data_IF_280120895097
#
_entry.id   IF_280120895097
#
_cell.length_a   1.000
_cell.length_b   1.000
_cell.length_c   1.000
_cell.angle_alpha   90.00
_cell.angle_beta   90.00
_cell.angle_gamma   90.00
#
_symmetry.space_group_name_H-M   'P 1'
#
loop_
_entity.id
_entity.type
_entity.pdbx_description
1 polymer ?
#
# COMPACT_ATOMS: atom_id res chain seq x y z
N UNK A 1 24.31 -7.54 1.71
CA UNK A 1 23.23 -8.60 1.79
C UNK A 1 23.65 -10.31 2.28
N UNK A 2 23.28 -9.54 3.85
CA UNK A 2 24.05 -10.86 4.65
C UNK A 2 23.40 -12.43 4.60
N UNK A 3 23.52 -13.18 3.70
CA UNK A 3 23.17 -14.87 3.83
C UNK A 3 22.63 -15.15 5.11
N UNK A 4 23.03 -15.01 6.74
CA UNK A 4 22.86 -15.36 7.84
C UNK A 4 21.60 -16.47 7.87
N UNK A 5 20.33 -17.09 7.33
CA UNK A 5 19.94 -17.23 7.79
C UNK A 5 18.88 -18.31 6.72
N UNK A 6 19.60 -19.95 6.94
CA UNK A 6 18.55 -21.16 6.41
C UNK A 6 18.91 -21.95 7.95
N UNK A 7 18.46 -22.45 8.76
CA UNK A 7 17.99 -23.37 9.13
C UNK A 7 19.33 -24.25 10.12
N UNK A 8 18.80 -24.19 11.58
CA UNK A 8 20.31 -24.99 12.28
C UNK A 8 21.38 -26.05 11.82
N UNK A 9 21.20 -26.23 10.60
CA UNK A 9 22.22 -26.64 9.60
C UNK A 9 23.37 -26.34 9.11
N UNK A 10 23.36 -24.70 8.76
CA UNK A 10 24.00 -23.29 8.17
C UNK A 10 24.82 -23.08 9.39
N UNK A 11 25.66 -23.41 10.42
CA UNK A 11 26.10 -22.97 11.31
C UNK A 11 27.83 -23.50 11.58
N UNK A 12 28.93 -22.52 11.76
CA UNK A 12 30.37 -22.59 11.56
C UNK A 12 30.64 -24.09 12.44
N UNK A 13 29.82 -23.86 13.50
CA UNK A 13 29.79 -25.34 14.44
C UNK A 13 29.01 -26.36 14.10
N UNK A 14 27.75 -26.26 13.62
CA UNK A 14 27.36 -27.56 12.79
C UNK A 14 28.36 -27.99 12.23
N UNK A 15 28.96 -27.31 10.69
CA UNK A 15 29.96 -27.49 10.03
C UNK A 15 30.92 -28.66 10.87
N UNK A 16 31.66 -27.82 11.38
CA UNK A 16 32.62 -28.18 12.71
C UNK A 16 32.32 -29.60 13.22
N UNK A 17 30.93 -29.79 13.95
CA UNK A 17 30.75 -31.24 14.16
C UNK A 17 30.26 -32.57 13.01
N UNK A 18 30.04 -31.98 11.78
CA UNK A 18 30.01 -32.56 10.39
C UNK A 18 31.73 -33.62 10.41
N UNK A 19 32.19 -32.64 10.95
CA UNK A 19 33.75 -32.98 10.16
C UNK A 19 34.76 -33.41 11.14
N UNK A 20 33.98 -33.41 12.29
CA UNK A 20 34.91 -34.06 13.09
C UNK A 20 35.70 -35.17 13.34
N UNK A 21 35.06 -36.08 12.54
CA UNK A 21 35.78 -37.23 12.65
C UNK A 21 35.75 -37.62 11.14
N UNK A 22 36.64 -36.25 10.45
CA UNK A 22 37.17 -37.00 9.00
C UNK A 22 38.65 -36.91 9.46
N UNK A 23 39.45 -38.53 8.96
CA UNK A 23 41.05 -38.28 8.89
C UNK A 23 41.51 -38.86 7.59
N UNK A 24 42.10 -37.81 7.10
CA UNK A 24 42.89 -38.13 5.77
C UNK A 24 43.66 -39.48 5.89
N UNK A 25 43.91 -40.25 4.48
CA UNK A 25 44.61 -40.91 4.04
C UNK A 25 46.39 -40.33 4.06
N UNK A 26 46.88 -41.33 5.25
CA UNK A 26 48.55 -40.63 5.07
C UNK A 26 49.08 -40.66 3.88
N UNK A 27 48.78 -41.12 2.64
CA UNK A 27 49.52 -41.27 1.39
C UNK A 27 48.69 -39.87 0.32
N UNK A 28 47.86 -39.62 0.88
CA UNK A 28 47.24 -38.43 0.17
C UNK A 28 47.04 -36.99 0.38
N UNK A 29 47.18 -35.84 -0.43
CA UNK A 29 47.80 -34.68 -0.04
C UNK A 29 45.48 -33.89 -0.13
N UNK A 30 45.21 -33.50 1.04
CA UNK A 30 44.04 -33.17 1.07
C UNK A 30 43.44 -31.50 1.53
N UNK A 31 42.67 -30.77 0.92
CA UNK A 31 41.87 -29.35 1.25
C UNK A 31 41.15 -29.76 2.72
N UNK A 32 41.54 -29.34 3.46
CA UNK A 32 40.66 -29.05 5.00
C UNK A 32 39.55 -29.17 4.51
N UNK A 33 38.02 -29.14 5.75
CA UNK A 33 37.19 -28.51 5.57
C UNK A 33 37.28 -26.77 5.78
N UNK A 34 36.05 -26.42 5.02
CA UNK A 34 36.00 -24.83 5.11
C UNK A 34 34.87 -24.20 5.28
N UNK A 35 34.47 -23.41 6.33
CA UNK A 35 32.73 -22.57 6.51
C UNK A 35 33.23 -21.38 6.06
N UNK A 36 32.81 -20.47 4.32
CA UNK A 36 32.49 -19.62 3.87
C UNK A 36 32.01 -18.54 4.35
N UNK A 37 31.27 -18.63 5.65
CA UNK A 37 29.95 -18.01 5.71
C UNK A 37 28.51 -18.47 4.92
N UNK A 38 28.79 -19.49 4.45
CA UNK A 38 27.44 -19.50 3.59
C UNK A 38 27.52 -21.36 3.29
N UNK A 39 28.30 -21.66 2.80
CA UNK A 39 28.42 -22.99 3.05
C UNK A 39 29.05 -23.98 3.75
N UNK A 40 29.00 -25.17 4.22
CA UNK A 40 30.21 -26.28 4.70
C UNK A 40 30.27 -26.83 3.89
N UNK A 41 31.59 -26.52 3.59
CA UNK A 41 32.58 -27.52 2.47
C UNK A 41 33.42 -28.76 3.10
N UNK A 42 33.10 -30.02 2.20
CA UNK A 42 33.48 -31.11 3.02
C UNK A 42 35.25 -31.08 2.78
N UNK A 43 36.00 -32.22 3.25
CA UNK A 43 37.06 -32.19 2.97
C UNK A 43 37.45 -32.76 1.48
N UNK A 44 38.64 -32.55 0.40
CA UNK A 44 38.46 -32.48 -0.54
C UNK A 44 40.27 -32.77 -0.98
N UNK A 45 40.24 -33.80 -1.91
CA UNK A 45 41.66 -34.07 -2.28
C UNK A 45 42.47 -33.32 -3.35
N UNK A 46 43.41 -32.91 -2.98
CA UNK A 46 44.38 -32.21 -4.01
C UNK A 46 43.92 -32.32 -5.31
N UNK A 47 44.46 -31.46 -5.86
CA UNK A 47 43.85 -31.36 -7.54
C UNK A 47 42.34 -31.46 -8.26
N UNK A 48 41.18 -31.30 -7.01
CA UNK A 48 39.78 -31.71 -7.26
C UNK A 48 39.20 -31.12 -6.99
N UNK A 49 38.11 -30.31 -7.61
CA UNK A 49 36.93 -29.68 -7.77
C UNK A 49 35.58 -30.35 -6.87
N UNK A 50 35.68 -29.91 -5.60
CA UNK A 50 34.07 -30.14 -5.18
C UNK A 50 32.65 -29.32 -5.61
N UNK A 51 31.54 -29.77 -5.60
CA UNK A 51 30.55 -29.44 -5.65
C UNK A 51 29.24 -29.17 -4.77
N UNK A 52 28.58 -28.12 -4.48
CA UNK A 52 27.65 -27.99 -3.42
C UNK A 52 26.32 -27.49 -3.96
N UNK A 53 25.02 -28.10 -3.94
CA UNK A 53 23.47 -27.43 -4.10
C UNK A 53 23.90 -26.00 -3.58
N UNK A 54 23.42 -24.85 -4.49
CA UNK A 54 23.43 -23.32 -4.25
C UNK A 54 22.36 -22.91 -2.61
N UNK A 55 22.70 -22.51 -1.86
CA UNK A 55 21.92 -22.15 -0.53
C UNK A 55 20.76 -22.34 -0.60
N UNK A 56 19.54 -22.10 0.33
CA UNK A 56 18.68 -21.72 0.41
C UNK A 56 18.21 -20.52 0.69
N UNK A 57 18.28 -19.44 -0.32
CA UNK A 57 18.43 -18.18 -0.30
C UNK A 57 17.44 -17.22 -0.99
N UNK A 58 16.83 -15.81 -0.82
CA UNK A 58 15.83 -15.31 -1.57
C UNK A 58 17.05 -14.83 -2.90
N UNK A 59 16.60 -15.51 -4.15
CA UNK A 59 16.94 -14.39 -5.30
C UNK A 59 18.45 -15.86 -5.70
N UNK A 60 18.36 -16.82 -5.16
CA UNK A 60 19.20 -18.11 -5.30
C UNK A 60 18.20 -19.41 -6.03
N UNK A 61 18.78 -20.14 -6.88
CA UNK A 61 18.38 -21.11 -7.73
C UNK A 61 19.20 -22.33 -7.33
N UNK A 62 18.54 -22.94 -6.05
CA UNK A 62 18.72 -24.46 -5.95
C UNK A 62 18.93 -25.69 -6.34
N UNK A 63 18.56 -25.45 -7.91
CA UNK A 63 18.70 -26.21 -8.54
C UNK A 63 20.25 -26.38 -9.47
N UNK A 64 20.53 -25.46 -9.21
CA UNK A 64 22.23 -25.19 -9.60
C UNK A 64 22.98 -25.60 -8.56
N UNK A 65 24.62 -25.66 -9.09
CA UNK A 65 25.84 -26.20 -8.36
C UNK A 65 26.35 -25.02 -8.01
N UNK A 66 27.29 -24.66 -6.71
CA UNK A 66 28.86 -23.66 -6.57
C UNK A 66 29.92 -24.85 -6.34
N UNK A 67 30.68 -24.24 -6.99
CA UNK A 67 31.91 -25.56 -7.43
C UNK A 67 33.31 -24.35 -6.74
N UNK A 68 34.30 -25.49 -5.51
CA UNK A 68 35.27 -24.86 -5.42
C UNK A 68 36.03 -25.98 -5.62
N UNK A 69 37.46 -25.09 -5.65
CA UNK A 69 38.77 -25.97 -6.27
C UNK A 69 39.85 -26.40 -5.37
N UNK A 70 40.43 -27.17 -4.84
CA UNK A 70 41.56 -27.99 -3.69
C UNK A 70 42.83 -27.79 -4.95
N UNK A 71 43.85 -26.98 -4.54
CA UNK A 71 45.00 -27.07 -5.28
C UNK A 71 45.75 -28.14 -5.15
N UNK A 72 46.62 -28.06 -5.67
CA UNK A 72 48.02 -28.92 -5.78
C UNK A 72 48.75 -29.38 -4.07
N UNK A 73 48.69 -28.25 -3.66
CA UNK A 73 49.41 -28.05 -2.21
C UNK A 73 48.40 -28.55 -0.93
N UNK A 74 46.91 -28.96 -1.39
CA UNK A 74 46.14 -29.11 -0.31
C UNK A 74 45.79 -27.96 0.21
N UNK A 75 45.71 -26.54 -0.40
CA UNK A 75 44.95 -25.62 0.12
C UNK A 75 44.16 -25.54 -0.62
N UNK A 76 42.76 -24.08 -0.60
CA UNK A 76 41.90 -23.76 -1.25
C UNK A 76 42.21 -23.01 -2.17
N UNK A 77 42.04 -22.81 -3.27
CA UNK A 77 41.92 -21.49 -4.33
C UNK A 77 41.91 -20.57 -4.11
N UNK A 78 42.26 -19.26 -4.56
CA UNK A 78 42.06 -17.95 -4.01
C UNK A 78 40.98 -17.39 -5.28
N UNK A 79 40.86 -15.76 -4.99
CA UNK A 79 40.27 -15.74 -6.16
C UNK A 79 40.80 -15.04 -7.66
N UNK A 80 41.97 -15.24 -7.47
CA UNK A 80 42.76 -14.69 -9.22
C UNK A 80 42.89 -16.09 -9.33
N UNK A 81 42.75 -17.47 -8.93
CA UNK A 81 42.90 -18.62 -9.78
C UNK A 81 44.32 -18.83 -10.45
N UNK A 82 44.92 -17.64 -9.51
CA UNK A 82 46.55 -18.94 -9.86
C UNK A 82 47.13 -19.10 -8.16
N UNK A 83 47.88 -20.17 -8.99
CA UNK A 83 48.79 -20.77 -7.98
C UNK A 83 49.18 -20.39 -7.52
N UNK A 84 49.40 -20.38 -5.54
CA UNK A 84 49.70 -19.07 -4.93
C UNK A 84 49.63 -17.96 -4.37
N UNK A 85 48.30 -17.80 -4.94
CA UNK A 85 47.96 -16.11 -4.35
C UNK A 85 46.56 -16.37 -3.72
N UNK A 86 46.92 -15.94 -2.65
CA UNK A 86 45.94 -16.81 -1.05
C UNK A 86 45.11 -15.87 -0.53
N UNK A 87 43.73 -15.75 -0.88
CA UNK A 87 43.31 -14.55 0.15
C UNK A 87 43.10 -14.97 1.47
N UNK A 88 42.27 -16.07 1.67
CA UNK A 88 42.26 -16.74 2.81
C UNK A 88 42.46 -18.02 3.58
N UNK A 89 42.47 -18.30 4.41
CA UNK A 89 42.64 -19.76 4.65
C UNK A 89 41.41 -20.68 3.99
N UNK A 90 40.15 -20.54 4.28
CA UNK A 90 38.77 -20.96 3.41
C UNK A 90 38.83 -20.42 2.27
N UNK A 91 39.77 -19.70 1.39
CA UNK A 91 39.55 -19.82 -0.01
C UNK A 91 38.27 -19.11 -0.66
N UNK A 92 38.65 -18.65 -1.88
CA UNK A 92 37.53 -18.16 -2.46
C UNK A 92 36.24 -19.53 -3.24
N UNK A 93 35.27 -18.69 -3.44
CA UNK A 93 34.09 -19.72 -4.01
C UNK A 93 33.21 -18.55 -4.67
N UNK A 94 33.10 -18.78 -5.88
CA UNK A 94 32.53 -17.95 -7.16
C UNK A 94 30.70 -18.18 -6.99
N UNK A 95 29.70 -17.88 -6.00
CA UNK A 95 28.41 -18.03 -6.19
C UNK A 95 27.51 -17.10 -7.78
N UNK A 96 28.24 -16.58 -8.40
CA UNK A 96 27.85 -15.85 -9.88
C UNK A 96 27.05 -16.80 -9.89
N UNK A 97 27.02 -18.23 -10.59
CA UNK A 97 26.37 -19.58 -11.14
C UNK A 97 24.72 -19.67 -10.60
N UNK A 98 24.61 -19.37 -9.22
CA UNK A 98 23.56 -19.98 -8.22
C UNK A 98 23.06 -18.37 -8.21
N UNK A 99 22.87 -17.25 -8.71
CA UNK A 99 21.81 -16.51 -8.66
C UNK A 99 21.12 -16.75 -10.11
N UNK A 100 19.93 -16.09 -10.00
CA UNK A 100 18.63 -16.40 -10.87
C UNK A 100 18.75 -15.21 -12.18
N UNK A 101 18.93 -15.35 -13.26
CA UNK A 101 19.42 -14.44 -14.72
C UNK A 101 18.91 -13.07 -14.02
N UNK A 102 17.17 -13.20 -13.96
CA UNK A 102 16.93 -11.58 -13.15
C UNK A 102 17.81 -10.78 -12.19
N UNK A 103 18.27 -11.63 -10.92
CA UNK A 103 18.99 -11.35 -9.91
C UNK A 103 20.47 -10.86 -10.50
N UNK A 104 20.66 -11.47 -11.82
CA UNK A 104 22.09 -11.14 -11.76
C UNK A 104 21.76 -9.87 -12.63
N UNK A 105 21.35 -9.99 -13.72
CA UNK A 105 20.83 -8.51 -14.54
C UNK A 105 20.61 -7.25 -13.43
N UNK A 106 20.14 -7.62 -12.42
CA UNK A 106 19.72 -6.35 -11.03
C UNK A 106 20.94 -6.00 -10.62
N UNK A 107 21.79 -7.04 -10.52
CA UNK A 107 23.58 -7.02 -9.37
C UNK A 107 23.92 -6.56 -10.70
N UNK A 108 24.26 -6.58 -11.71
CA UNK A 108 25.02 -6.06 -12.86
C UNK A 108 24.63 -4.54 -12.81
N UNK A 109 23.25 -4.12 -12.75
CA UNK A 109 22.60 -2.67 -12.72
C UNK A 109 22.87 -1.87 -11.47
N UNK A 110 22.77 -2.69 -10.50
CA UNK A 110 23.78 -1.44 -9.00
C UNK A 110 24.53 -1.97 -9.24
N UNK A 111 25.71 -2.50 -9.32
CA UNK A 111 27.22 -2.45 -9.59
C UNK A 111 27.67 -1.70 -10.79
N UNK A 112 27.18 -1.42 -11.52
CA UNK A 112 27.43 0.06 -12.90
C UNK A 112 28.09 0.66 -12.43
N UNK A 113 29.40 0.98 -12.33
CA UNK A 113 30.31 1.99 -11.91
C UNK A 113 31.32 1.81 -10.42
N UNK A 114 31.40 2.73 -9.20
CA UNK A 114 31.80 2.08 -8.57
C UNK A 114 31.11 1.59 -7.31
N UNK A 115 31.71 0.78 -6.25
CA UNK A 115 31.09 0.04 -5.22
C UNK A 115 30.46 1.00 -4.59
N UNK A 116 31.23 2.21 -4.19
CA UNK A 116 30.40 3.16 -3.12
C UNK A 116 28.92 3.65 -4.12
N UNK A 117 29.17 3.69 -4.81
CA UNK A 117 27.93 4.17 -5.71
C UNK A 117 26.85 2.85 -5.47
N UNK A 118 27.03 1.96 -5.78
CA UNK A 118 26.15 0.74 -5.47
C UNK A 118 25.66 0.97 -3.63
N UNK A 119 26.27 1.09 -2.80
CA UNK A 119 26.32 1.58 -1.35
C UNK A 119 25.07 2.48 -1.13
N UNK A 120 25.31 3.36 -1.68
CA UNK A 120 24.86 4.50 -2.05
C UNK A 120 23.10 4.51 -2.58
N UNK A 121 23.29 3.74 -3.46
CA UNK A 121 21.91 3.60 -4.58
C UNK A 121 21.07 2.18 -3.55
N UNK A 122 22.14 1.34 -2.52
CA UNK A 122 21.02 0.36 -1.30
C UNK A 122 20.58 1.58 -0.42
N UNK A 123 21.46 2.40 0.52
CA UNK A 123 21.11 3.46 1.72
C UNK A 123 19.91 4.55 0.75
N UNK A 124 19.78 4.80 -0.45
CA UNK A 124 18.64 5.22 -0.87
C UNK A 124 17.64 4.56 -0.72
N UNK A 125 17.69 3.14 -1.39
CA UNK A 125 16.28 1.97 -1.18
C UNK A 125 15.95 1.71 0.28
N UNK A 126 16.94 1.65 1.21
CA UNK A 126 16.17 1.53 2.42
C UNK A 126 15.79 2.86 2.77
N UNK A 127 15.64 3.80 2.88
CA UNK A 127 15.36 5.36 3.50
C UNK A 127 13.89 5.50 2.55
N UNK A 128 14.18 4.90 1.40
CA UNK A 128 12.64 5.61 0.37
C UNK A 128 12.03 4.17 1.19
N UNK A 129 12.30 2.75 1.15
CA UNK A 129 11.56 1.69 2.18
C UNK A 129 10.84 2.26 3.36
N UNK A 130 11.45 3.03 4.28
CA UNK A 130 11.34 3.30 5.37
C UNK A 130 10.16 4.77 5.16
N UNK A 131 10.44 5.67 4.37
CA UNK A 131 9.36 6.60 3.91
C UNK A 131 8.03 5.86 3.61
N UNK A 132 7.97 4.90 2.68
CA UNK A 132 6.95 4.32 2.53
C UNK A 132 6.01 3.82 3.46
N UNK A 133 6.53 3.28 4.13
CA UNK A 133 6.13 2.19 5.48
C UNK A 133 5.58 3.59 6.12
N UNK A 134 6.11 4.78 6.60
CA UNK A 134 5.46 5.81 7.68
C UNK A 134 4.52 6.51 6.41
N UNK A 135 4.71 6.53 5.56
CA UNK A 135 3.42 7.19 4.69
C UNK A 135 1.80 6.63 4.16
N UNK A 136 2.46 5.39 3.47
CA UNK A 136 1.39 4.29 4.34
C UNK A 136 0.39 4.10 5.58
N UNK A 137 1.27 4.31 6.57
CA UNK A 137 0.75 4.30 8.17
C UNK A 137 -0.55 5.39 7.99
N UNK A 138 -0.18 6.34 7.98
CA UNK A 138 -0.72 8.14 7.94
C UNK A 138 -2.01 7.62 6.64
N UNK A 139 -1.41 7.46 5.50
CA UNK A 139 -2.62 7.30 4.79
C UNK A 139 -4.04 6.48 4.79
N UNK A 140 -3.31 4.87 5.61
CA UNK A 140 -4.22 4.01 6.31
C UNK A 140 -5.15 5.17 7.26
N UNK A 141 -5.02 5.60 7.92
CA UNK A 141 -5.51 5.91 9.22
C UNK A 141 -6.34 7.21 8.36
N UNK A 142 -6.01 7.78 7.90
CA UNK A 142 -6.54 8.79 6.80
C UNK A 142 -7.93 8.18 6.04
N UNK A 143 -7.56 6.97 5.44
CA UNK A 143 -8.90 6.12 4.92
C UNK A 143 -10.16 5.75 5.52
N UNK A 144 -9.15 5.19 6.74
CA UNK A 144 -10.20 4.35 7.45
C UNK A 144 -11.18 5.71 8.56
N UNK A 145 -11.07 6.78 9.02
CA UNK A 145 -11.45 7.63 9.30
C UNK A 145 -12.35 8.09 8.18
N UNK A 146 -11.95 8.69 7.27
CA UNK A 146 -13.19 8.77 5.51
C UNK A 146 -14.15 8.04 5.35
N UNK A 147 -13.61 6.99 5.48
CA UNK A 147 -14.86 5.62 5.35
C UNK A 147 -15.98 5.37 6.66
N UNK A 148 -15.48 5.89 7.56
CA UNK A 148 -16.23 5.85 9.08
C UNK A 148 -17.32 7.06 8.90
N UNK A 149 -16.81 8.25 7.93
CA UNK A 149 -17.47 9.49 8.01
C UNK A 149 -18.83 8.57 7.25
N UNK A 150 -18.08 8.40 5.73
CA UNK A 150 -19.15 8.33 4.90
C UNK A 150 -20.17 7.15 5.40
N UNK A 151 -19.46 5.80 6.42
CA UNK A 151 -20.14 4.95 6.56
C UNK A 151 -21.78 5.31 7.55
N UNK A 152 -21.08 6.68 8.13
CA UNK A 152 -22.20 6.29 9.57
C UNK A 152 -23.01 8.16 9.13
N UNK A 153 -23.05 8.41 8.15
CA UNK A 153 -24.04 9.92 7.46
C UNK A 153 -24.92 9.12 6.63
N UNK A 154 -25.38 8.64 6.75
CA UNK A 154 -26.57 8.79 5.82
C UNK A 154 -27.35 9.36 4.68
N UNK A 155 -26.88 10.54 4.82
CA UNK A 155 -27.58 11.60 4.56
C UNK A 155 -26.30 12.19 2.65
N UNK A 156 -24.96 11.61 3.12
CA UNK A 156 -24.28 11.86 2.31
C UNK A 156 -24.20 10.63 0.95
N UNK A 157 -25.45 9.57 0.89
CA UNK A 157 -25.76 8.39 0.46
C UNK A 157 -25.60 8.67 -1.17
N UNK A 158 -25.06 8.87 -2.29
CA UNK A 158 -25.09 9.37 -3.45
C UNK A 158 -24.57 8.17 -4.33
N UNK A 159 -24.66 8.17 -5.54
CA UNK A 159 -24.52 7.14 -6.58
C UNK A 159 -22.85 7.90 -6.27
N UNK A 160 -22.45 9.05 -6.57
CA UNK A 160 -20.63 9.20 -6.55
C UNK A 160 -20.25 8.26 -5.27
N UNK A 161 -20.90 8.53 -4.10
CA UNK A 161 -20.02 8.51 -3.04
C UNK A 161 -19.89 6.56 -3.40
N UNK A 162 -20.78 5.90 -3.66
CA UNK A 162 -20.67 5.03 -3.56
C UNK A 162 -19.50 4.12 -4.12
N UNK A 163 -19.10 4.76 -5.48
CA UNK A 163 -17.77 4.94 -6.14
C UNK A 163 -16.95 4.84 -5.09
N UNK A 164 -16.90 5.95 -4.62
CA UNK A 164 -15.74 6.53 -3.77
C UNK A 164 -15.46 5.46 -2.62
N UNK A 165 -16.71 4.99 -1.61
CA UNK A 165 -16.57 3.95 -0.97
C UNK A 165 -15.50 2.69 -1.57
N UNK A 166 -15.96 2.06 -2.40
CA UNK A 166 -15.33 0.90 -3.26
C UNK A 166 -13.66 1.39 -3.18
N UNK A 167 -13.69 2.24 -3.97
CA UNK A 167 -12.32 3.12 -3.70
C UNK A 167 -11.32 2.84 -3.00
N UNK A 168 -11.98 3.28 -1.77
CA UNK A 168 -11.23 3.43 -0.39
C UNK A 168 -11.46 2.20 0.02
N UNK A 169 -12.15 1.06 -0.05
CA UNK A 169 -12.14 -0.03 0.57
C UNK A 169 -11.17 -1.01 -0.29
N UNK A 170 -11.18 -0.98 -1.36
CA UNK A 170 -9.95 -1.13 -2.00
C UNK A 170 -8.59 -0.66 -2.27
N UNK A 171 -8.45 0.65 -1.58
CA UNK A 171 -7.67 0.99 -1.19
C UNK A 171 -6.92 0.67 0.21
N UNK A 172 -7.54 0.52 1.02
CA UNK A 172 -7.73 -0.49 2.31
C UNK A 172 -7.07 -1.33 2.32
N UNK A 173 -7.77 -2.24 2.02
CA UNK A 173 -7.24 -3.38 1.62
C UNK A 173 -5.40 -3.65 0.69
N UNK A 174 -5.43 -3.06 -0.31
CA UNK A 174 -4.41 -2.87 -0.90
C UNK A 174 -2.57 -2.12 0.05
N UNK A 175 -3.55 -1.50 1.26
CA UNK A 175 -2.40 -1.01 1.66
C UNK A 175 -2.31 -1.63 3.10
N UNK A 176 -3.26 -2.30 3.66
CA UNK A 176 -3.13 -3.35 4.33
C UNK A 176 -2.27 -4.36 4.66
N UNK A 177 -2.49 -5.12 3.31
CA UNK A 177 -1.78 -6.61 2.72
C UNK A 177 -0.42 -6.07 2.79
N UNK A 178 -0.23 -4.87 1.90
CA UNK A 178 1.38 -4.19 1.64
C UNK A 178 2.11 -3.66 3.12
N UNK A 179 1.71 -3.05 4.43
CA UNK A 179 2.14 -2.90 5.32
C UNK A 179 2.36 -4.42 6.29
N UNK A 180 1.07 -4.91 6.27
CA UNK A 180 1.55 -6.56 7.03
C UNK A 180 2.94 -7.23 6.48
N UNK A 181 2.87 -7.30 4.84
CA UNK A 181 4.27 -8.09 4.51
C UNK A 181 5.28 -7.00 4.50
N UNK A 182 5.35 -5.40 4.84
CA UNK A 182 6.63 -4.99 5.38
C UNK A 182 7.24 -5.31 7.09
N UNK A 183 5.97 -5.83 7.67
CA UNK A 183 5.84 -5.94 9.19
C UNK A 183 7.00 -7.14 8.86
N UNK A 184 6.21 -8.68 8.29
CA UNK A 184 6.96 -9.68 8.35
C UNK A 184 8.24 -9.67 7.96
N UNK A 185 8.60 -9.12 7.05
CA UNK A 185 10.06 -9.07 6.67
C UNK A 185 10.86 -8.15 6.91
N UNK A 186 10.10 -6.93 7.99
CA UNK A 186 11.15 -6.55 8.91
C UNK A 186 11.39 -7.64 10.12
N UNK A 187 10.23 -8.31 11.11
CA UNK A 187 10.58 -9.17 11.60
C UNK A 187 11.58 -9.99 11.34
N UNK A 188 11.52 -10.12 9.69
CA UNK A 188 12.42 -11.86 9.20
C UNK A 188 13.76 -11.03 9.76
N UNK A 189 14.27 -9.97 9.01
CA UNK A 189 15.74 -9.73 9.38
C UNK A 189 16.21 -9.15 10.67
N UNK A 190 14.93 -8.84 11.80
CA UNK A 190 15.22 -8.50 13.09
C UNK A 190 15.66 -9.58 14.03
N UNK A 191 15.08 -10.99 13.57
CA UNK A 191 15.22 -12.19 14.53
C UNK A 191 16.57 -13.33 13.69
N UNK A 192 17.59 -12.73 14.07
CA UNK A 192 19.01 -13.16 13.54
C UNK A 192 19.12 -14.61 14.63
N UNK A 193 18.26 -14.93 16.16
CA UNK A 193 18.40 -15.80 16.24
C UNK A 193 17.44 -16.25 17.11
N UNK A 194 16.60 -17.32 16.73
CA UNK A 194 15.09 -17.97 17.75
C UNK A 194 14.18 -18.24 16.88
N UNK A 195 14.26 -19.84 16.74
CA UNK A 195 12.35 -19.96 15.91
C UNK A 195 11.58 -18.93 14.81
N UNK A 196 12.23 -19.82 13.60
CA UNK A 196 11.67 -19.02 12.13
C UNK A 196 10.08 -19.36 12.28
N UNK A 197 9.17 -18.29 12.84
CA UNK A 197 8.01 -18.60 12.34
C UNK A 197 7.59 -17.10 11.70
N UNK A 198 7.65 -17.32 10.28
CA UNK A 198 7.12 -16.07 9.79
C UNK A 198 6.51 -16.39 8.64
N UNK A 199 5.97 -15.74 7.55
CA UNK A 199 5.07 -16.31 6.86
C UNK A 199 5.91 -16.63 5.41
N UNK A 200 7.04 -16.40 5.35
CA UNK A 200 8.04 -17.26 4.26
C UNK A 200 8.27 -18.53 4.39
N UNK A 201 8.41 -19.01 5.94
CA UNK A 201 8.20 -20.47 6.20
C UNK A 201 7.10 -21.10 6.29
N UNK A 202 6.21 -20.69 5.30
CA UNK A 202 4.41 -21.05 5.16
C UNK A 202 4.51 -20.89 3.44
N UNK A 203 5.12 -21.71 2.49
CA UNK A 203 4.82 -21.45 1.23
C UNK A 203 3.49 -20.87 0.61
N UNK A 204 2.74 -21.95 1.10
CA UNK A 204 0.98 -21.31 0.80
C UNK A 204 0.84 -20.17 1.10
N UNK A 205 1.35 -19.85 1.73
CA UNK A 205 0.98 -18.38 2.99
C UNK A 205 1.38 -17.25 2.21
N UNK A 206 2.91 -17.78 1.95
CA UNK A 206 3.80 -16.61 1.01
C UNK A 206 3.05 -16.11 -0.41
N UNK A 207 2.77 -17.27 -0.51
CA UNK A 207 2.27 -17.20 -2.01
C UNK A 207 1.18 -16.49 -2.56
N UNK A 208 -0.37 -16.86 -1.59
CA UNK A 208 -1.12 -16.43 -1.44
C UNK A 208 -1.60 -14.81 -1.18
N UNK A 209 -0.26 -14.30 0.04
CA UNK A 209 -0.06 -13.04 0.42
C UNK A 209 0.35 -12.20 -1.04
N UNK A 210 1.09 -12.42 -1.99
CA UNK A 210 1.59 -11.95 -2.82
C UNK A 210 0.47 -12.07 -3.99
N UNK A 211 0.06 -13.17 -4.12
CA UNK A 211 -1.55 -13.31 -5.03
C UNK A 211 -2.41 -12.33 -4.56
N UNK A 212 -2.55 -12.15 -3.38
CA UNK A 212 -3.94 -11.18 -2.78
C UNK A 212 -3.34 -9.27 -2.92
N UNK A 213 -1.89 -9.71 -2.40
CA UNK A 213 -1.30 -8.24 -3.27
C UNK A 213 -1.65 -7.43 -4.07
N UNK A 214 -1.81 -8.70 -5.65
CA UNK A 214 -1.70 -7.77 -6.75
C UNK A 214 -3.02 -7.79 -7.12
N UNK A 215 -3.82 -8.84 -6.42
CA UNK A 215 -5.27 -8.63 -6.46
C UNK A 215 -5.72 -6.97 -6.55
N UNK A 216 -5.53 -6.56 -4.45
CA UNK A 216 -5.64 -5.86 -4.78
C UNK A 216 -5.36 -4.73 -5.30
N UNK A 217 -4.37 -4.60 -5.71
CA UNK A 217 -3.26 -3.29 -6.05
C UNK A 217 -4.18 -3.18 -7.75
N UNK A 218 -4.63 -3.93 -8.49
CA UNK A 218 -5.72 -4.17 -9.71
C UNK A 218 -6.85 -3.89 -9.37
N UNK A 219 -7.49 -4.21 -8.22
CA UNK A 219 -8.83 -3.78 -8.18
C UNK A 219 -8.83 -2.04 -7.80
N UNK A 220 -7.98 -2.01 -6.96
CA UNK A 220 -7.69 -0.01 -7.31
C UNK A 220 -7.56 0.56 -7.89
N UNK A 221 -6.39 -0.12 -8.88
CA UNK A 221 -6.35 0.71 -9.96
C UNK A 221 -7.74 0.68 -11.38
N UNK A 222 -8.76 -0.80 -11.18
CA UNK A 222 -9.95 -0.50 -11.34
C UNK A 222 -10.33 0.38 -11.23
N UNK A 223 -10.76 0.48 -10.02
CA UNK A 223 -11.90 1.66 -9.24
C UNK A 223 -11.49 2.91 -9.51
N UNK A 224 -10.32 3.29 -9.58
CA UNK A 224 -9.55 4.53 -9.82
C UNK A 224 -9.88 4.98 -11.76
N UNK A 225 -10.06 3.90 -12.21
CA UNK A 225 -10.48 3.92 -13.60
C UNK A 225 -12.11 4.25 -13.87
N UNK A 226 -12.75 3.74 -12.52
CA UNK A 226 -13.90 3.66 -13.32
C UNK A 226 -14.89 4.79 -12.42
N UNK A 227 -13.99 5.49 -11.44
CA UNK A 227 -14.08 7.18 -10.54
C UNK A 227 -14.04 7.76 -12.26
N UNK A 228 -12.66 7.59 -12.65
CA UNK A 228 -12.62 8.44 -14.39
C UNK A 228 -13.48 8.84 -14.97
N UNK A 229 -13.49 7.13 -15.41
CA UNK A 229 -15.20 7.41 -16.03
C UNK A 229 -15.72 8.00 -16.07
N UNK A 230 -16.69 7.53 -14.72
CA UNK A 230 -17.42 8.24 -14.23
C UNK A 230 -17.46 9.19 -14.46
N UNK A 231 -16.64 10.33 -13.73
CA UNK A 231 -16.39 11.45 -13.42
C UNK A 231 -16.31 12.41 -14.74
N UNK A 232 -16.35 11.75 -16.10
CA UNK A 232 -15.85 12.12 -17.03
C UNK A 232 -17.14 11.63 -18.24
N UNK A 233 -17.66 10.77 -17.89
CA UNK A 233 -19.88 10.74 -18.37
C UNK A 233 -20.74 11.69 -17.85
N UNK A 234 -20.33 11.78 -16.42
CA UNK A 234 -21.08 13.05 -15.68
C UNK A 234 -20.54 14.55 -16.35
N UNK A 235 -19.74 14.76 -16.93
CA UNK A 235 -19.42 15.96 -17.02
C UNK A 235 -19.66 16.22 -17.88
N UNK A 236 -19.12 15.25 -19.07
CA UNK A 236 -18.86 15.55 -20.96
C UNK A 236 -20.46 15.44 -21.33
N UNK A 237 -21.18 13.85 -20.73
CA UNK A 237 -22.22 13.56 -21.87
C UNK A 237 -23.81 13.99 -20.85
N UNK A 238 -23.53 14.15 -20.19
CA UNK A 238 -24.77 14.78 -19.25
C UNK A 238 -26.14 14.37 -19.12
N UNK A 239 -26.67 13.08 -19.74
CA UNK A 239 -27.86 12.17 -20.01
C UNK A 239 -26.96 11.04 -19.87
N UNK A 240 -27.83 10.06 -19.04
CA UNK A 240 -28.14 8.87 -18.89
C UNK A 240 -28.15 8.11 -17.62
N UNK A 241 -29.00 6.90 -17.81
CA UNK A 241 -29.93 6.45 -16.29
C UNK A 241 -28.70 5.57 -15.28
N UNK A 242 -29.07 6.39 -14.11
CA UNK A 242 -28.19 5.82 -12.80
C UNK A 242 -28.31 4.74 -12.76
N UNK A 243 -29.12 3.68 -12.49
CA UNK A 243 -29.57 2.51 -11.72
C UNK A 243 -28.84 1.41 -11.99
N UNK A 244 -28.82 0.84 -13.44
CA UNK A 244 -28.72 -0.52 -14.40
C UNK A 244 -27.01 0.12 -14.28
N UNK A 245 -26.35 0.49 -14.63
CA UNK A 245 -24.75 1.19 -15.44
C UNK A 245 -23.97 0.78 -13.79
N UNK A 246 -24.62 1.40 -13.08
CA UNK A 246 -24.06 1.05 -11.61
C UNK A 246 -23.61 -0.52 -10.99
N UNK A 247 -24.99 -1.63 -11.43
CA UNK A 247 -24.40 -2.82 -11.18
C UNK A 247 -22.82 -3.47 -11.66
N UNK A 248 -23.08 -2.76 -13.34
CA UNK A 248 -22.18 -3.42 -13.86
C UNK A 248 -20.78 -2.73 -13.63
N UNK A 249 -20.69 -1.40 -13.25
CA UNK A 249 -19.44 -0.98 -12.45
C UNK A 249 -18.59 -1.59 -11.47
N UNK A 250 -19.96 -2.00 -10.77
CA UNK A 250 -19.46 -2.87 -9.23
C UNK A 250 -18.73 -4.74 -10.13
N UNK A 251 -19.34 -5.07 -11.01
CA UNK A 251 -18.90 -6.35 -11.81
C UNK A 251 -17.65 -6.55 -12.21
N UNK A 252 -17.35 -5.40 -13.28
CA UNK A 252 -16.23 -4.96 -13.83
C UNK A 252 -15.04 -4.60 -12.62
N UNK A 253 -15.39 -3.54 -11.49
CA UNK A 253 -14.38 -3.17 -10.40
C UNK A 253 -13.82 -4.32 -9.95
N UNK A 254 -14.65 -5.30 -9.64
CA UNK A 254 -14.14 -6.06 -8.32
C UNK A 254 -13.73 -7.65 -9.54
N UNK A 255 -14.61 -8.16 -10.74
CA UNK A 255 -14.52 -9.13 -11.07
C UNK A 255 -13.39 -9.18 -12.30
N UNK A 256 -13.05 -7.92 -12.76
CA UNK A 256 -11.89 -7.84 -13.89
C UNK A 256 -10.32 -8.59 -13.43
N UNK A 257 -10.19 -7.51 -12.07
CA UNK A 257 -9.33 -7.74 -11.66
C UNK A 257 -8.75 -9.26 -10.78
N UNK A 258 -10.19 -10.23 -10.90
CA UNK A 258 -9.64 -11.39 -10.23
C UNK A 258 -9.03 -12.03 -11.73
N UNK A 259 -9.73 -12.16 -12.79
CA UNK A 259 -9.11 -12.80 -13.67
C UNK A 259 -8.31 -12.35 -14.12
N UNK A 260 -7.73 -11.12 -14.08
CA UNK A 260 -6.37 -10.94 -14.87
C UNK A 260 -5.62 -11.26 -13.51
N UNK A 261 -5.48 -11.36 -12.54
CA UNK A 261 -4.63 -11.92 -11.30
C UNK A 261 -4.86 -13.68 -11.13
N UNK A 262 -5.87 -14.29 -11.72
CA UNK A 262 -5.55 -15.77 -12.03
C UNK A 262 -4.50 -15.77 -13.03
N UNK A 263 -4.73 -15.02 -14.47
CA UNK A 263 -4.42 -15.39 -15.41
C UNK A 263 -2.76 -15.25 -15.21
N UNK A 264 -2.68 -14.04 -14.72
CA UNK A 264 -0.47 -13.95 -13.90
C UNK A 264 -0.20 -15.05 -13.34
N UNK A 265 -1.19 -15.58 -11.97
CA UNK A 265 -0.66 -16.50 -10.79
C UNK A 265 -0.67 -17.84 -12.07
N UNK A 266 -1.66 -18.07 -12.42
CA UNK A 266 -1.29 -19.43 -13.18
C UNK A 266 0.06 -19.76 -14.00
N UNK A 267 0.22 -18.28 -14.97
CA UNK A 267 1.67 -18.85 -15.44
C UNK A 267 2.52 -18.42 -14.61
N UNK A 268 2.70 -17.50 -13.94
CA UNK A 268 3.70 -17.64 -12.59
C UNK A 268 4.07 -19.14 -12.06
N UNK A 269 2.51 -19.71 -11.33
CA UNK A 269 3.42 -21.37 -10.71
C UNK A 269 3.35 -21.67 -11.72
N UNK A 270 3.38 -21.93 -12.72
CA UNK A 270 3.75 -22.78 -13.83
C UNK A 270 5.26 -22.35 -13.99
N UNK A 271 6.00 -21.45 -14.22
CA UNK A 271 7.46 -21.28 -14.65
C UNK A 271 8.07 -21.28 -13.08
N UNK A 272 7.44 -21.11 -12.12
CA UNK A 272 8.38 -20.99 -10.91
C UNK A 272 8.49 -22.23 -9.96
N UNK A 273 7.99 -23.35 -10.17
CA UNK A 273 8.12 -24.53 -10.18
C UNK A 273 9.18 -25.46 -9.34
N UNK A 274 10.11 -25.82 -8.93
CA UNK A 274 9.55 -25.65 -7.22
C UNK A 274 9.89 -24.40 -6.17
N UNK A 275 10.05 -23.90 -6.24
CA UNK A 275 10.64 -22.79 -5.43
C UNK A 275 9.12 -22.44 -4.64
N UNK A 276 9.96 -22.19 -3.27
CA UNK A 276 8.55 -21.94 -1.95
C UNK A 276 7.85 -20.62 -1.63
N UNK A 277 8.34 -19.99 -2.53
CA UNK A 277 8.07 -18.36 -2.27
C UNK A 277 8.24 -17.31 -3.48
N UNK A 278 7.21 -16.25 -3.96
CA UNK A 278 7.56 -16.02 -5.60
C UNK A 278 8.50 -14.50 -4.88
N UNK A 279 9.79 -14.60 -4.27
CA UNK A 279 10.60 -13.44 -4.18
C UNK A 279 10.79 -12.82 -5.20
N UNK A 280 10.79 -11.51 -5.43
CA UNK A 280 11.22 -11.10 -6.76
C UNK A 280 10.52 -11.52 -8.07
N UNK A 281 9.10 -11.78 -7.94
CA UNK A 281 8.34 -11.95 -9.13
C UNK A 281 8.18 -10.57 -9.97
N UNK A 282 8.19 -9.20 -9.50
CA UNK A 282 8.65 -7.88 -10.03
C UNK A 282 9.51 -8.01 -11.25
N UNK A 283 10.98 -8.52 -11.25
CA UNK A 283 11.69 -8.37 -11.95
C UNK A 283 11.63 -9.91 -13.43
N UNK A 284 10.40 -10.66 -13.13
CA UNK A 284 10.13 -11.53 -14.29
C UNK A 284 9.57 -10.73 -15.14
N UNK A 285 9.68 -11.20 -16.89
CA UNK A 285 9.47 -10.79 -18.06
C UNK A 285 7.49 -10.65 -17.57
N UNK A 286 7.08 -11.92 -16.95
CA UNK A 286 5.65 -12.40 -16.85
C UNK A 286 4.69 -11.17 -15.95
N UNK A 287 6.04 -10.59 -14.93
CA UNK A 287 5.11 -9.06 -14.41
C UNK A 287 4.11 -8.34 -15.15
N UNK A 288 4.97 -8.24 -16.57
CA UNK A 288 3.95 -7.16 -17.73
C UNK A 288 2.51 -7.97 -18.29
N UNK A 289 1.95 -8.98 -17.67
CA UNK A 289 0.90 -9.25 -18.11
C UNK A 289 -0.24 -8.53 -16.84
N UNK A 290 0.21 -8.33 -15.99
CA UNK A 290 -0.22 -7.41 -15.19
C UNK A 290 0.01 -6.28 -15.01
N UNK A 291 1.43 -5.65 -15.51
CA UNK A 291 1.40 -4.14 -15.76
C UNK A 291 1.32 -3.37 -16.72
N UNK A 292 1.05 -4.36 -18.13
CA UNK A 292 0.64 -3.79 -19.19
C UNK A 292 -1.16 -2.94 -19.41
N UNK A 293 -1.96 -3.94 -18.69
CA UNK A 293 -2.70 -3.66 -18.84
C UNK A 293 -2.92 -2.43 -17.95
N UNK A 294 -2.67 -2.53 -16.57
CA UNK A 294 -2.79 -1.24 -15.47
C UNK A 294 -2.02 0.07 -16.34
N UNK A 295 -1.01 -0.14 -17.31
CA UNK A 295 -1.16 0.93 -17.85
C UNK A 295 -1.54 2.01 -18.84
N UNK A 296 -2.27 0.73 -19.69
CA UNK A 296 -3.29 0.84 -20.31
C UNK A 296 -4.64 1.78 -19.74
N UNK A 297 -4.82 1.13 -18.65
CA UNK A 297 -6.13 2.02 -18.06
C UNK A 297 -5.67 3.31 -17.12
N UNK A 298 -4.06 3.54 -16.57
CA UNK A 298 -3.99 5.27 -16.39
C UNK A 298 -3.94 5.89 -17.63
N UNK A 299 -3.28 5.54 -19.06
CA UNK A 299 -2.94 6.14 -20.09
C UNK A 299 -4.69 6.72 -20.22
N UNK A 300 -5.56 5.82 -20.18
CA UNK A 300 -7.38 6.13 -20.47
C UNK A 300 -7.98 7.06 -19.49
N UNK A 301 -6.96 7.06 -17.91
CA UNK A 301 -7.53 7.93 -17.47
C UNK A 301 -6.77 9.79 -17.60
N UNK A 302 -5.21 9.43 -17.57
CA UNK A 302 -4.89 10.46 -18.34
C UNK A 302 -6.09 11.53 -19.82
N UNK A 303 -6.04 10.44 -20.45
CA UNK A 303 -6.89 10.89 -21.90
C UNK A 303 -8.34 11.83 -21.23
N UNK A 304 -9.33 11.30 -20.66
CA UNK A 304 -10.44 11.32 -19.60
C UNK A 304 -9.95 12.73 -18.73
N UNK A 305 -8.80 12.44 -17.97
CA UNK A 305 -8.32 14.25 -17.15
C UNK A 305 -8.33 15.23 -18.31
N UNK A 306 -7.84 15.10 -19.71
CA UNK A 306 -7.45 16.52 -20.71
C UNK A 306 -8.76 16.75 -21.01
N UNK A 307 -9.55 15.81 -21.64
CA UNK A 307 -11.21 16.05 -21.71
C UNK A 307 -11.65 17.06 -20.78
N UNK A 308 -11.46 15.93 -19.37
CA UNK A 308 -12.37 16.91 -18.24
C UNK A 308 -11.73 18.32 -18.33
N UNK A 309 -10.44 18.54 -18.23
CA UNK A 309 -10.09 19.86 -17.91
C UNK A 309 -9.97 20.64 -19.09
N UNK A 310 -10.22 20.66 -20.76
CA UNK A 310 -10.44 20.95 -22.04
C UNK A 310 -12.03 21.30 -21.38
N UNK A 311 -13.17 20.94 -21.11
CA UNK A 311 -14.64 20.88 -20.79
C UNK A 311 -14.60 21.46 -20.07
N UNK A 312 -13.86 21.65 -18.65
CA UNK A 312 -14.07 22.70 -17.76
C UNK A 312 -13.52 24.17 -17.85
N UNK A 313 -12.38 24.16 -18.50
CA UNK A 313 -11.89 25.23 -18.95
C UNK A 313 -13.05 26.27 -19.72
N UNK A 314 -13.52 25.33 -21.02
CA UNK A 314 -14.06 26.11 -21.81
C UNK A 314 -15.71 25.88 -20.91
N UNK A 315 -16.75 25.88 -20.04
CA UNK A 315 -17.47 26.10 -19.22
C UNK A 315 -16.73 27.52 -17.90
N UNK A 316 -15.76 26.92 -17.59
CA UNK A 316 -15.47 29.00 -16.88
C UNK A 316 -15.10 29.81 -17.43
N UNK A 317 -14.88 29.56 -19.26
CA UNK A 317 -14.76 30.60 -19.94
C UNK A 317 -15.74 31.53 -20.06
N UNK A 318 -16.91 30.54 -20.36
CA UNK A 318 -18.38 31.12 -20.18
C UNK A 318 -19.05 31.90 -18.57
N UNK A 319 -18.23 31.76 -17.68
CA UNK A 319 -18.82 32.29 -16.65
C UNK A 319 -18.19 34.04 -15.84
N UNK A 320 -17.38 34.59 -17.41
CA UNK A 320 -17.53 35.48 -16.88
C UNK A 320 -16.63 36.30 -15.64
N UNK A 321 -15.41 35.40 -15.48
CA UNK A 321 -14.50 35.78 -14.55
C UNK A 321 -12.78 36.19 -15.30
N UNK A 322 -12.16 36.82 -14.29
CA UNK A 322 -10.96 37.34 -15.19
C UNK A 322 -9.81 36.39 -16.01
N UNK A 323 -9.37 36.61 -17.19
CA UNK A 323 -8.60 34.73 -17.93
C UNK A 323 -7.47 34.24 -16.79
N UNK A 324 -6.85 35.44 -15.53
CA UNK A 324 -5.69 34.90 -14.71
C UNK A 324 -6.58 34.23 -14.13
N UNK A 325 -7.69 34.36 -13.16
CA UNK A 325 -8.44 33.94 -12.61
C UNK A 325 -8.92 32.31 -12.92
N UNK A 326 -9.51 32.24 -14.05
CA UNK A 326 -10.03 31.46 -14.86
C UNK A 326 -8.39 30.32 -14.94
N UNK A 327 -7.30 30.64 -15.29
CA UNK A 327 -6.40 29.36 -15.61
C UNK A 327 -5.87 29.45 -14.33
N UNK A 328 -5.75 30.02 -13.07
CA UNK A 328 -5.52 29.97 -11.62
C UNK A 328 -6.70 28.14 -11.28
N UNK A 329 -8.22 28.97 -11.42
CA UNK A 329 -8.90 27.53 -10.72
C UNK A 329 -9.16 26.47 -11.28
N UNK A 330 -8.64 26.66 -12.62
CA UNK A 330 -8.46 25.03 -14.14
C UNK A 330 -7.29 24.53 -13.10
N UNK A 331 -5.96 25.25 -12.78
CA UNK A 331 -4.83 24.35 -12.42
C UNK A 331 -5.16 23.93 -11.12
N UNK A 332 -5.66 24.44 -10.40
CA UNK A 332 -5.85 24.38 -8.66
C UNK A 332 -7.11 22.91 -8.98
N UNK A 333 -8.36 22.99 -9.98
CA UNK A 333 -8.79 21.78 -10.00
C UNK A 333 -7.76 20.55 -10.78
N UNK A 334 -6.92 21.17 -11.95
CA UNK A 334 -6.20 19.71 -12.28
C UNK A 334 -4.96 19.01 -11.22
N UNK A 335 -4.94 19.83 -10.87
CA UNK A 335 -3.75 19.43 -9.53
C UNK A 335 -4.69 18.61 -8.43
N UNK A 336 -6.03 18.78 -8.20
CA UNK A 336 -6.87 18.19 -7.44
C UNK A 336 -6.91 16.43 -7.82
N UNK A 337 -7.12 16.54 -9.53
CA UNK A 337 -7.27 15.83 -10.44
C UNK A 337 -6.53 14.69 -10.35
N UNK A 338 -5.21 15.11 -10.47
CA UNK A 338 -4.05 14.26 -10.95
C UNK A 338 -3.64 13.30 -9.85
N UNK A 339 -3.60 13.38 -8.85
CA UNK A 339 -4.08 12.10 -7.69
C UNK A 339 -5.27 11.44 -7.42
N UNK A 340 -6.24 11.83 -8.06
CA UNK A 340 -7.49 10.96 -8.65
C UNK A 340 -7.59 10.09 -9.08
N UNK A 341 -7.09 10.04 -10.12
CA UNK A 341 -7.16 9.44 -11.75
C UNK A 341 -5.67 8.76 -11.70
N UNK A 342 -4.65 8.76 -10.35
CA UNK A 342 -3.68 7.37 -10.30
C UNK A 342 -2.62 7.95 -11.50
N UNK A 343 -2.52 9.46 -11.96
CA UNK A 343 -1.49 9.73 -12.99
C UNK A 343 -0.34 9.61 -12.34
N UNK A 344 -0.07 9.69 -10.82
CA UNK A 344 1.12 10.17 -10.01
C UNK A 344 1.58 8.32 -10.08
N UNK A 345 1.10 7.02 -10.34
CA UNK A 345 1.79 6.11 -10.72
C UNK A 345 2.23 6.00 -11.88
N UNK A 346 1.74 6.26 -13.30
CA UNK A 346 2.51 6.79 -13.99
C UNK A 346 3.99 6.88 -14.10
N UNK A 347 4.52 7.48 -13.27
CA UNK A 347 5.88 7.92 -12.76
C UNK A 347 6.71 6.62 -12.15
N UNK A 348 5.96 5.99 -11.18
CA UNK A 348 6.22 4.72 -10.42
C UNK A 348 6.10 3.55 -11.80
N UNK A 349 5.49 3.68 -12.90
CA UNK A 349 5.79 2.60 -13.63
C UNK A 349 6.53 2.41 -14.77
N UNK A 350 7.20 3.82 -14.57
CA UNK A 350 8.36 3.74 -15.97
C UNK A 350 9.84 2.78 -15.22
N UNK A 351 10.72 2.94 -15.96
CA UNK A 351 11.71 2.02 -15.57
C UNK A 351 12.25 3.16 -14.75
N UNK A 352 13.11 2.34 -13.66
CA UNK A 352 13.92 3.32 -12.95
C UNK A 352 14.93 3.10 -13.49
N UNK A 353 15.65 4.20 -13.18
CA UNK A 353 16.82 4.92 -14.58
C UNK A 353 18.05 4.75 -13.26
N UNK A 354 18.34 2.89 -13.25
CA UNK A 354 19.58 2.89 -12.69
C UNK A 354 20.85 2.98 -13.28
N UNK A 355 20.70 2.85 -14.61
CA UNK A 355 21.64 3.28 -15.61
C UNK A 355 21.98 4.59 -16.21
N UNK A 356 21.44 5.64 -14.82
CA UNK A 356 21.97 7.22 -15.45
C UNK A 356 22.52 7.65 -13.98
N UNK A 357 22.36 8.90 -13.93
CA UNK A 357 23.49 9.21 -12.67
C UNK A 357 22.57 9.25 -11.37
N UNK A 358 22.91 9.13 -10.26
CA UNK A 358 22.77 9.02 -8.80
C UNK A 358 21.42 9.91 -8.62
N UNK A 359 22.03 11.35 -8.95
CA UNK A 359 21.03 12.09 -9.02
C UNK A 359 19.19 12.22 -9.41
N UNK A 360 19.08 11.39 -10.96
CA UNK A 360 18.06 10.92 -11.82
C UNK A 360 17.44 9.95 -10.42
N UNK A 361 18.19 9.15 -10.19
CA UNK A 361 17.61 7.44 -9.77
C UNK A 361 16.73 8.23 -8.23
N UNK A 362 17.65 8.73 -7.46
CA UNK A 362 17.49 9.22 -5.86
C UNK A 362 16.01 10.30 -6.25
N UNK A 363 16.07 11.13 -7.02
CA UNK A 363 14.55 12.17 -7.54
C UNK A 363 13.62 11.55 -7.68
N UNK A 364 13.95 10.48 -8.70
CA UNK A 364 12.80 9.47 -9.14
C UNK A 364 12.37 8.58 -8.00
N UNK A 365 12.88 8.06 -7.39
CA UNK A 365 12.72 7.10 -6.19
C UNK A 365 11.85 7.86 -5.19
N UNK A 366 12.87 8.86 -4.75
CA UNK A 366 11.95 9.40 -3.33
C UNK A 366 10.72 10.30 -4.07
N UNK A 367 10.34 10.94 -5.04
CA UNK A 367 9.16 11.35 -5.94
C UNK A 367 8.22 10.07 -5.83
N UNK A 368 8.15 8.81 -6.45
CA UNK A 368 7.29 8.14 -7.16
C UNK A 368 6.59 7.34 -5.66
N UNK A 369 7.46 6.53 -4.80
CA UNK A 369 7.88 6.18 -2.97
C UNK A 369 6.62 7.20 -2.62
N UNK A 370 7.06 8.87 -2.39
CA UNK A 370 6.49 9.84 -1.54
C UNK A 370 5.21 9.90 -2.53
N UNK A 371 5.04 9.83 -3.79
CA UNK A 371 3.41 10.06 -4.22
C UNK A 371 2.60 9.10 -4.50
N UNK A 372 3.00 7.59 -4.51
CA UNK A 372 2.46 6.21 -4.27
C UNK A 372 2.25 6.43 -2.76
N UNK A 373 2.86 6.69 -1.49
CA UNK A 373 2.83 6.20 0.27
C UNK A 373 1.22 7.04 0.35
N UNK A 374 1.38 8.30 -0.50
CA UNK A 374 0.74 9.86 0.65
C UNK A 374 -0.60 9.85 -1.03
N UNK A 375 -1.05 9.14 -1.68
CA UNK A 375 -2.06 8.71 -2.45
C UNK A 375 -3.18 8.73 -2.18
N UNK A 376 -3.42 8.16 -1.35
CA UNK A 376 -4.91 7.58 -0.59
C UNK A 376 -4.43 8.60 0.56
N UNK A 377 -3.81 9.24 1.70
CA UNK A 377 -3.97 9.99 2.45
C UNK A 377 -4.33 11.31 1.59
N UNK A 378 -3.28 11.84 0.28
CA UNK A 378 -4.34 12.61 -0.79
C UNK A 378 -5.93 12.84 -1.57
N UNK A 379 -6.27 11.45 -1.82
CA UNK A 379 -7.50 10.96 -1.93
C UNK A 379 -8.34 10.95 -0.75
N UNK A 380 -8.10 10.77 0.06
CA UNK A 380 -9.41 11.08 1.44
C UNK A 380 -9.30 12.59 1.93
N UNK A 381 -8.69 13.09 1.60
CA UNK A 381 -8.33 14.86 1.86
C UNK A 381 -9.53 15.50 0.94
N UNK A 382 -9.47 15.20 -0.46
CA UNK A 382 -10.09 15.44 -1.45
C UNK A 382 -11.49 15.17 -1.11
N UNK A 383 -11.91 14.25 -1.11
CA UNK A 383 -12.86 13.48 -1.49
C UNK A 383 -13.52 13.48 -0.20
N UNK A 384 -12.51 13.75 1.18
CA UNK A 384 -13.38 13.48 2.62
C UNK A 384 -13.94 15.26 3.42
N UNK A 385 -12.52 15.24 3.67
CA UNK A 385 -12.13 16.09 4.52
C UNK A 385 -12.06 18.25 4.27
N UNK A 386 -11.95 17.74 2.61
CA UNK A 386 -12.12 19.42 2.34
C UNK A 386 -13.29 19.26 1.39
N UNK A 387 -14.15 18.21 1.58
CA UNK A 387 -15.76 18.40 1.02
C UNK A 387 -16.67 19.34 1.54
N UNK A 388 -17.41 20.12 0.89
CA UNK A 388 -18.12 21.04 1.56
C UNK A 388 -19.52 20.66 1.95
N UNK A 389 -19.89 19.31 1.52
CA UNK A 389 -20.94 18.95 1.95
C UNK A 389 -20.93 18.08 3.13
N UNK A 390 -19.39 16.81 2.99
CA UNK A 390 -19.19 16.42 4.51
C UNK A 390 -18.78 17.19 5.80
N UNK A 391 -18.33 18.48 5.20
CA UNK A 391 -17.98 19.78 6.46
C UNK A 391 -19.49 19.94 6.81
N UNK A 392 -20.32 20.33 6.34
CA UNK A 392 -21.64 20.51 6.60
C UNK A 392 -22.10 19.69 7.40
N UNK A 393 -22.31 18.53 7.25
CA UNK A 393 -23.01 17.48 7.77
C UNK A 393 -22.32 17.02 9.43
N UNK A 394 -20.93 17.21 9.52
CA UNK A 394 -20.07 17.15 10.50
C UNK A 394 -20.20 18.20 10.89
N UNK A 395 -20.33 19.62 10.89
CA UNK A 395 -20.49 20.87 11.55
C UNK A 395 -22.33 20.68 12.37
N UNK A 396 -23.29 20.03 11.30
CA UNK A 396 -24.53 20.25 11.50
C UNK A 396 -24.54 19.15 13.28
N UNK A 397 -24.16 17.83 12.84
CA UNK A 397 -23.76 16.77 14.19
C UNK A 397 -23.08 17.49 15.56
N UNK A 398 -22.01 17.94 15.20
CA UNK A 398 -21.45 18.74 16.22
C UNK A 398 -22.13 19.74 16.81
N UNK A 399 -22.76 20.56 16.43
CA UNK A 399 -24.17 21.53 16.86
C UNK A 399 -24.97 20.68 17.65
N UNK A 400 -25.33 19.78 16.77
CA UNK A 400 -26.54 19.39 17.89
C UNK A 400 -26.05 18.43 19.08
N UNK A 401 -24.59 18.09 18.80
CA UNK A 401 -24.18 17.15 20.20
C UNK A 401 -23.58 17.95 21.10
N UNK A 402 -23.25 19.15 20.71
CA UNK A 402 -22.88 20.59 21.34
C UNK A 402 -24.12 20.99 22.41
N UNK A 403 -25.30 20.86 21.66
CA UNK A 403 -26.57 21.37 22.38
C UNK A 403 -27.13 20.44 23.37
N UNK A 404 -27.11 18.89 23.21
CA UNK A 404 -27.24 18.14 24.19
C UNK A 404 -26.50 18.23 25.28
N UNK A 405 -25.22 18.25 24.72
CA UNK A 405 -24.20 18.53 26.28
C UNK A 405 -24.50 19.61 26.89
N UNK A 406 -24.57 20.98 26.18
CA UNK A 406 -25.17 22.15 26.85
C UNK A 406 -26.52 22.01 27.96
N UNK A 407 -27.02 21.44 27.00
CA UNK A 407 -28.76 20.79 28.64
C UNK A 407 -28.32 20.15 29.68
N UNK A 408 -27.58 19.36 29.49
CA UNK A 408 -26.81 18.06 30.42
C UNK A 408 -26.00 19.13 31.43
N UNK A 409 -25.29 19.92 30.91
CA UNK A 409 -25.06 20.83 32.03
C UNK A 409 -25.62 21.42 32.51
N UNK A 410 -26.62 22.27 31.97
CA UNK A 410 -27.76 23.07 32.94
C UNK A 410 -28.19 22.36 33.30
N UNK A 411 -28.87 21.07 33.13
CA UNK A 411 -29.91 20.10 34.21
C UNK A 411 -28.87 19.50 35.75
N UNK A 412 -27.88 19.98 35.58
CA UNK A 412 -26.72 19.11 36.62
C UNK A 412 -27.12 20.88 38.00
N UNK A 413 -26.86 21.43 36.90
CA UNK A 413 -26.76 23.03 38.07
C UNK A 413 -28.19 23.35 38.42
N UNK A 414 -29.14 22.85 38.13
CA UNK A 414 -30.55 23.24 38.62
C UNK A 414 -31.39 21.96 39.18
N UNK A 415 -30.96 21.08 39.57
CA UNK A 415 -30.85 20.43 40.66
C UNK A 415 -30.17 20.55 42.47
N UNK A 416 -29.57 21.33 41.98
CA UNK A 416 -29.11 22.27 43.46
C UNK A 416 -29.54 23.30 43.88
N UNK A 417 -31.14 23.75 43.87
CA UNK A 417 -31.55 24.84 44.48
C UNK A 417 -33.22 24.58 45.29
N UNK A 418 -33.13 23.63 46.30
CA UNK A 418 -34.39 23.21 46.83
C UNK A 418 -34.35 24.33 47.90
N UNK A 419 -35.54 24.74 48.01
CA UNK A 419 -36.13 25.62 49.20
C UNK A 419 -35.47 27.57 49.59
N UNK A 420 -36.47 27.99 49.33
CA UNK A 420 -36.76 28.76 49.89
C UNK A 420 -38.58 29.70 49.23
N UNK A 421 -39.39 30.28 49.95
CA UNK A 421 -40.94 30.69 49.08
C UNK A 421 -40.55 32.09 49.59
N UNK A 422 -41.37 32.87 47.98
CA UNK A 422 -42.59 34.24 48.04
C UNK A 422 -41.35 35.18 48.75
N UNK A 423 -41.73 36.18 47.95
CA UNK A 423 -42.21 37.52 48.07
C UNK A 423 -42.52 38.61 47.30
N UNK A 424 -43.72 38.71 46.80
CA UNK A 424 -44.14 39.97 46.34
C UNK A 424 -43.69 41.47 46.61
N UNK A 425 -43.14 42.39 45.79
CA UNK A 425 -43.25 43.61 45.97
C UNK A 425 -43.50 44.64 44.35
N UNK A 426 -44.41 44.91 44.39
CA UNK A 426 -44.78 45.76 43.17
C UNK A 426 -44.25 47.28 43.53
N UNK A 427 -43.61 47.58 42.81
CA UNK A 427 -43.56 49.59 42.70
C UNK A 427 -43.88 50.08 40.61
N UNK A 428 -44.67 50.57 40.50
CA UNK A 428 -45.25 51.21 38.85
C UNK A 428 -44.47 52.48 38.69
N UNK A 429 -43.85 52.92 37.98
CA UNK A 429 -44.03 53.63 36.94
C UNK A 429 -42.96 54.03 36.12
N UNK A 430 -42.70 54.68 34.82
CA UNK A 430 -43.65 55.66 33.78
C UNK A 430 -43.25 54.41 32.00
N UNK A 431 -44.31 54.89 31.27
CA UNK A 431 -43.71 55.30 30.04
C UNK A 431 -42.62 55.03 28.90
N UNK A 432 -43.07 54.74 27.61
CA UNK A 432 -44.15 55.39 26.66
C UNK A 432 -44.39 54.42 25.33
N UNK A 433 -45.43 54.81 24.68
CA UNK A 433 -46.08 53.95 23.50
C UNK A 433 -46.71 52.43 23.59
N UNK A 434 -47.37 52.48 23.74
CA UNK A 434 -48.82 51.96 22.49
C UNK A 434 -48.90 51.66 21.25
N UNK A 435 -49.50 51.27 21.05
CA UNK A 435 -50.96 50.44 20.98
C UNK A 435 -51.28 48.87 20.72
N UNK A 436 -52.11 48.48 21.59
CA UNK A 436 -52.64 47.30 21.61
C UNK A 436 -53.38 46.13 20.56
N UNK A 437 -53.14 45.06 20.96
CA UNK A 437 -53.64 43.66 20.30
C UNK A 437 -54.83 43.11 20.76
N UNK A 438 -55.41 42.34 20.55
CA UNK A 438 -56.73 41.80 20.69
C UNK A 438 -56.97 40.36 20.79
N UNK A 439 -56.99 39.88 22.28
CA UNK A 439 -57.39 38.76 22.52
C UNK A 439 -56.42 37.27 22.33
N UNK A 440 -56.03 36.40 23.42
CA UNK A 440 -56.35 36.62 24.94
C UNK A 440 -57.24 34.90 25.14
N UNK A 441 -55.97 34.04 25.51
CA UNK A 441 -56.06 33.51 26.89
C UNK A 441 -55.98 31.76 26.15
N UNK A 442 -54.80 31.17 27.06
CA UNK A 442 -54.49 29.80 27.40
C UNK A 442 -55.66 29.46 27.92
N UNK A 443 -55.41 28.32 27.86
CA UNK A 443 -55.66 26.86 28.87
C UNK A 443 -55.28 25.65 28.58
N UNK A 444 -53.83 24.89 29.15
CA UNK A 444 -53.46 24.00 29.04
C UNK A 444 -54.95 22.71 29.91
N UNK A 445 -54.86 22.00 29.08
CA UNK A 445 -55.50 20.83 29.42
C UNK A 445 -54.59 19.24 29.39
N UNK A 446 -54.04 18.81 30.02
CA UNK A 446 -53.41 17.20 30.17
C UNK A 446 -54.80 16.45 30.00
N UNK A 447 -54.99 15.71 29.09
CA UNK A 447 -55.77 14.62 28.75
C UNK A 447 -55.37 13.53 28.30
N UNK A 448 -55.25 12.25 29.02
CA UNK A 448 -55.00 10.94 28.56
C UNK A 448 -56.40 10.21 27.50
N UNK A 449 -56.08 9.79 26.67
CA UNK A 449 -57.35 9.03 26.12
C UNK A 449 -56.25 8.20 25.18
N UNK A 450 -56.80 6.73 25.57
CA UNK A 450 -56.30 5.27 24.83
C UNK A 450 -57.72 5.73 23.65
N UNK A 451 -57.58 5.30 22.50
CA UNK A 451 -58.38 4.94 21.35
C UNK A 451 -57.87 3.91 20.33
N UNK A 452 -58.64 3.13 19.46
CA UNK A 452 -57.69 2.18 18.71
C UNK A 452 -58.64 2.65 17.12
N UNK A 453 -57.70 2.01 16.29
CA UNK A 453 -57.80 1.59 15.05
C UNK A 453 -59.49 1.63 14.35
N UNK A 454 -59.25 1.87 12.36
CA UNK A 454 -60.69 2.37 11.88
C UNK A 454 -61.44 1.28 11.15
N UNK A 455 -62.89 0.76 11.36
CA UNK A 455 -63.34 0.88 10.32
C UNK A 455 -63.93 -0.57 9.36
N UNK A 456 -64.72 -1.24 9.67
CA UNK A 456 -65.32 -2.24 8.63
C UNK A 456 -66.59 -2.48 9.29
N UNK A 457 -68.19 -2.24 8.36
CA UNK A 457 -68.47 -3.20 7.74
C UNK A 457 -69.19 -2.53 6.93
N UNK A 458 -69.41 -3.59 5.71
CA UNK A 458 -70.46 -4.71 5.15
C UNK A 458 -72.13 -4.38 6.15
N UNK A 459 -72.70 -3.84 4.57
CA UNK A 459 -73.46 -4.39 3.79
C UNK A 459 -73.48 -3.51 2.37
#
# INVERSE_FOLDING_TARGET
MDFAGTSGNGTQVHCELLQRNFNAPESEIWCNWAWDSILCWPPTKASTVTKLRCPLANGIDTRKFVEKHCDEDGQWEGRSGTPGDRDSPNGWTNYTPCFTPEMLLLIRKLYTGSEDLAKVRLDIAAKTRYLEFVGLSVSLTALLISLSIFCRFRSLRNTRTRIHKNLFVAMVIQVVIRLTLYIDQALFESKTHGFQHGIQNTPVLCEASYVFLEYARTAMFMWMFIEGLFLHNMITVTVFQESSHYRMYRLVGWGYPIIMTLTWATVTALYYHPSKCWWGYNLTLYFWILEGPRMAVILLNFMFLLNIIRVLIVKLRQSRTSEIEQVRKAVRAALVLLPLLGITNLISMTEAPLDKSIWEFALWSYTTHFLTSFQGLLIATLYCFLNGEVRLALDKTISVYMSVRGTDLTRRQSTVSGCQPHRIASVIEVEEAEIRPGIGWIRLCCRGGNMPTPDRPIE
#
